data_IF_060368709522
#
_entry.id   IF_060368709522
#
_cell.length_a   1.000
_cell.length_b   1.000
_cell.length_c   1.000
_cell.angle_alpha   90.00
_cell.angle_beta   90.00
_cell.angle_gamma   90.00
#
_symmetry.space_group_name_H-M   'P 1'
#
loop_
_entity.id
_entity.type
_entity.pdbx_description
1 polymer ?
#
# COMPACT_ATOMS: atom_id res chain seq x y z
N UNK A 1 -9.80 -31.42 -19.24
CA UNK A 1 -8.31 -31.33 -19.24
C UNK A 1 -7.74 -29.82 -19.16
N UNK A 2 -7.71 -29.14 -18.50
CA UNK A 2 -6.65 -29.05 -17.88
C UNK A 2 -6.60 -28.31 -16.27
N UNK A 3 -6.18 -28.98 -15.02
CA UNK A 3 -5.90 -28.62 -13.97
C UNK A 3 -4.71 -28.26 -13.77
N UNK A 4 -4.34 -27.35 -13.02
CA UNK A 4 -3.24 -26.79 -12.24
C UNK A 4 -2.90 -25.31 -12.24
N UNK A 5 -3.95 -24.76 -11.03
CA UNK A 5 -2.76 -23.71 -10.10
C UNK A 5 -2.59 -22.97 -10.59
N UNK A 6 -2.91 -21.45 -10.15
CA UNK A 6 -1.77 -21.71 -8.58
C UNK A 6 -2.90 -20.07 -8.18
N UNK A 7 -3.51 -20.86 -6.71
CA UNK A 7 -4.27 -19.62 -5.49
C UNK A 7 -3.38 -18.56 -4.95
N UNK A 8 -2.15 -18.19 -5.85
CA UNK A 8 -1.37 -17.34 -5.73
C UNK A 8 -1.47 -15.71 -5.90
N UNK A 9 -1.98 -15.28 -4.19
CA UNK A 9 -2.65 -14.18 -4.19
C UNK A 9 -1.90 -13.08 -4.80
N UNK A 10 -1.77 -12.36 -6.05
CA UNK A 10 -1.20 -11.32 -6.98
C UNK A 10 -1.18 -10.23 -6.38
N UNK A 11 -0.06 -9.87 -7.07
CA UNK A 11 0.70 -8.47 -6.21
C UNK A 11 -0.41 -7.42 -5.89
N UNK A 12 -0.15 -6.64 -5.10
CA UNK A 12 -1.26 -5.60 -4.68
C UNK A 12 -0.65 -4.45 -5.42
N UNK A 13 0.66 -4.23 -5.74
CA UNK A 13 1.37 -2.89 -6.60
C UNK A 13 1.33 -2.96 -8.08
N UNK A 14 1.36 -2.81 -8.68
CA UNK A 14 1.20 -2.56 -10.23
C UNK A 14 0.31 -3.23 -11.26
N UNK A 15 -1.25 -3.45 -10.44
CA UNK A 15 -2.49 -4.35 -10.75
C UNK A 15 -3.74 -3.43 -10.74
N UNK A 16 -4.21 -3.94 -11.60
CA UNK A 16 -5.83 -2.69 -11.68
C UNK A 16 -6.45 -2.59 -10.35
N UNK A 17 -7.12 -1.50 -10.09
CA UNK A 17 -7.39 -1.44 -9.01
C UNK A 17 -8.90 -1.92 -8.44
N UNK A 18 -9.36 -2.40 -9.56
CA UNK A 18 -10.85 -2.78 -9.30
C UNK A 18 -10.76 -4.34 -8.88
N UNK A 19 -9.57 -4.58 -10.01
CA UNK A 19 -9.68 -6.56 -9.62
C UNK A 19 -8.88 -6.76 -8.28
N UNK A 20 -8.03 -6.02 -7.74
CA UNK A 20 -7.77 -5.93 -6.23
C UNK A 20 -9.22 -5.90 -5.26
N UNK A 21 -9.92 -4.89 -5.69
CA UNK A 21 -11.41 -4.71 -4.49
C UNK A 21 -12.16 -5.69 -4.83
N UNK A 22 -12.26 -6.52 -6.28
CA UNK A 22 -12.71 -7.34 -6.67
C UNK A 22 -12.66 -8.85 -5.61
N UNK A 23 -11.58 -9.44 -5.94
CA UNK A 23 -10.38 -10.08 -5.56
C UNK A 23 -10.63 -10.37 -4.00
N UNK A 24 -10.39 -8.90 -2.89
CA UNK A 24 -10.31 -8.78 -1.64
C UNK A 24 -11.62 -8.95 -1.20
N UNK A 25 -12.60 -8.68 -1.83
CA UNK A 25 -13.96 -7.97 -1.20
C UNK A 25 -14.46 -7.07 -0.82
N UNK A 26 -13.46 -5.99 -1.25
CA UNK A 26 -13.33 -4.76 -0.08
C UNK A 26 -13.70 -3.74 -0.95
N UNK A 27 -13.74 -2.45 -0.06
CA UNK A 27 -14.34 -1.39 -1.06
C UNK A 27 -13.37 -0.16 -1.26
N UNK A 28 -12.20 -0.46 -0.26
CA UNK A 28 -10.98 -0.02 -0.05
C UNK A 28 -10.05 -0.74 -0.55
N UNK A 29 -8.88 -0.88 -1.22
CA UNK A 29 -7.60 -0.96 -1.22
C UNK A 29 -6.74 -0.73 0.25
N UNK A 30 -6.43 -2.67 0.36
CA UNK A 30 -5.32 -2.31 1.69
C UNK A 30 -4.79 -1.42 1.47
N UNK A 31 -3.16 -1.19 0.84
CA UNK A 31 -2.77 0.06 0.70
C UNK A 31 -2.92 1.21 1.19
N UNK A 32 -4.12 2.03 0.23
CA UNK A 32 -4.93 3.08 0.85
C UNK A 32 -5.39 3.27 2.47
N UNK A 33 -5.98 2.18 2.94
CA UNK A 33 -6.48 2.45 3.94
C UNK A 33 -5.67 2.00 4.73
N UNK A 34 -4.81 1.41 5.38
CA UNK A 34 -3.90 0.97 6.15
C UNK A 34 -2.74 2.54 6.28
N UNK A 35 -2.16 2.90 4.74
CA UNK A 35 -1.16 4.15 5.28
C UNK A 35 -2.07 5.18 5.39
N UNK A 36 -3.37 5.52 4.88
CA UNK A 36 -3.96 6.72 5.46
C UNK A 36 -4.37 6.48 7.23
N UNK A 37 -4.79 5.70 7.31
CA UNK A 37 -5.00 4.74 8.78
C UNK A 37 -3.81 5.41 9.94
N UNK A 38 -2.26 4.83 9.54
CA UNK A 38 -1.66 4.78 9.93
C UNK A 38 -0.97 6.59 10.18
N UNK A 39 -0.99 7.36 8.86
CA UNK A 39 -0.82 9.12 9.11
C UNK A 39 -1.39 9.31 10.00
N UNK A 40 -2.75 9.24 10.21
CA UNK A 40 -3.67 9.98 10.75
C UNK A 40 -3.57 10.03 12.03
N UNK A 41 -3.04 8.94 12.37
CA UNK A 41 -2.07 8.13 14.25
C UNK A 41 -0.72 9.25 14.68
N UNK A 42 -0.35 9.16 13.18
CA UNK A 42 1.25 9.24 13.21
C UNK A 42 2.38 10.57 12.95
N UNK A 43 1.24 10.98 11.65
CA UNK A 43 2.10 11.53 10.82
C UNK A 43 1.87 13.52 10.26
N UNK A 44 0.58 13.22 11.47
CA UNK A 44 -0.36 14.77 11.13
C UNK A 44 0.06 16.04 11.51
N UNK A 45 1.57 15.99 12.30
CA UNK A 45 2.34 16.87 12.90
C UNK A 45 3.75 16.78 12.63
N UNK A 46 4.01 15.99 11.18
CA UNK A 46 5.05 15.99 10.68
C UNK A 46 5.23 16.93 9.64
N UNK A 47 6.42 17.70 9.63
CA UNK A 47 6.97 18.39 8.49
C UNK A 47 7.16 18.15 7.30
N UNK A 48 6.75 18.31 6.19
CA UNK A 48 7.04 18.00 5.03
C UNK A 48 6.77 16.58 5.00
N UNK A 49 5.42 16.22 5.29
CA UNK A 49 4.62 15.06 4.74
C UNK A 49 4.40 15.20 3.47
N UNK A 50 4.32 13.54 3.12
CA UNK A 50 4.43 13.98 1.45
C UNK A 50 5.74 13.79 0.30
N UNK A 51 6.29 15.57 0.94
CA UNK A 51 7.19 16.01 0.55
C UNK A 51 8.55 15.51 0.91
N UNK A 52 9.07 14.72 2.08
CA UNK A 52 9.99 14.80 2.29
C UNK A 52 10.57 13.07 1.70
N UNK A 53 11.69 12.55 1.58
CA UNK A 53 10.76 10.84 1.45
C UNK A 53 11.84 10.37 2.45
N UNK A 54 10.95 9.28 3.10
CA UNK A 54 11.69 8.07 4.36
C UNK A 54 12.53 7.27 3.78
N UNK A 55 13.53 6.45 4.87
CA UNK A 55 14.37 5.81 4.45
C UNK A 55 13.73 4.44 3.25
N UNK A 56 14.87 4.27 2.41
CA UNK A 56 14.30 3.29 1.41
C UNK A 56 14.38 2.21 1.28
N UNK A 57 15.17 1.33 2.48
CA UNK A 57 15.44 -0.10 2.88
C UNK A 57 14.08 -0.36 3.59
N UNK A 58 12.90 0.74 4.51
CA UNK A 58 11.82 0.73 5.38
C UNK A 58 10.99 0.92 4.00
N UNK A 59 11.17 1.28 3.38
CA UNK A 59 9.78 1.61 2.23
C UNK A 59 9.79 0.63 1.43
N UNK A 60 10.89 -0.09 1.12
CA UNK A 60 11.19 -1.72 0.33
C UNK A 60 10.34 -2.38 1.25
N UNK A 61 10.51 -2.90 2.21
CA UNK A 61 10.05 -3.38 3.74
C UNK A 61 8.14 -3.46 3.95
N UNK A 62 8.04 -1.80 3.80
CA UNK A 62 6.32 -1.65 4.01
C UNK A 62 5.89 -2.19 2.60
N UNK A 63 6.17 -1.63 1.28
CA UNK A 63 5.74 -2.21 0.02
C UNK A 63 5.75 -3.83 0.33
N UNK A 64 6.64 -4.76 0.48
CA UNK A 64 6.56 -5.87 0.30
C UNK A 64 5.16 -6.68 1.46
N UNK A 65 5.52 -6.06 2.79
CA UNK A 65 3.93 -6.54 3.29
C UNK A 65 3.04 -6.11 2.85
N UNK A 66 2.65 -5.07 2.13
CA UNK A 66 1.59 -4.62 1.36
C UNK A 66 1.31 -5.55 0.16
N UNK A 67 2.36 -5.97 0.01
CA UNK A 67 1.86 -6.61 -1.35
C UNK A 67 1.16 -8.35 -0.94
N UNK A 68 2.16 -8.48 0.27
CA UNK A 68 1.95 -10.03 0.67
C UNK A 68 0.71 -9.88 1.71
N UNK A 69 -0.08 -8.37 1.78
CA UNK A 69 -1.16 -8.48 2.44
C UNK A 69 -1.25 -9.13 4.31
N UNK A 70 0.20 -8.97 4.67
CA UNK A 70 0.42 -9.14 5.79
C UNK A 70 0.71 -7.74 6.60
N UNK A 71 0.60 -6.55 6.01
CA UNK A 71 0.52 -5.49 7.01
C UNK A 71 -0.25 -5.53 7.70
N UNK A 72 -0.37 -4.99 9.07
CA UNK A 72 -1.80 -4.52 10.34
C UNK A 72 -1.23 -3.02 10.69
N UNK A 73 -2.23 -2.44 10.72
CA UNK A 73 -1.84 -1.21 11.49
C UNK A 73 -1.39 -1.05 12.68
N UNK A 74 -0.86 -1.68 13.66
CA UNK A 74 -0.08 -1.78 14.38
C UNK A 74 0.86 -2.10 14.02
N UNK A 75 1.24 -2.92 12.72
CA UNK A 75 2.70 -2.92 12.61
C UNK A 75 3.54 -1.73 11.65
N UNK A 76 2.03 -1.14 11.07
CA UNK A 76 2.67 -0.32 10.50
C UNK A 76 2.93 1.37 11.50
N UNK A 77 2.35 0.96 12.28
CA UNK A 77 2.90 2.14 13.35
C UNK A 77 4.01 2.33 14.06
N UNK A 78 4.56 0.42 14.00
CA UNK A 78 5.90 0.52 14.76
C UNK A 78 7.04 1.48 14.01
N UNK A 79 7.13 1.31 12.56
CA UNK A 79 8.48 2.03 12.13
C UNK A 79 8.47 3.46 12.43
N UNK A 80 7.45 3.99 12.94
CA UNK A 80 7.85 5.63 13.29
C UNK A 80 8.28 6.50 12.71
N UNK A 81 8.01 6.18 11.32
CA UNK A 81 8.61 7.04 10.34
C UNK A 81 7.40 7.62 9.46
N UNK A 82 6.82 8.19 9.11
CA UNK A 82 5.43 8.73 8.45
C UNK A 82 5.73 8.74 7.07
N UNK A 83 7.19 9.18 6.88
CA UNK A 83 7.49 9.75 5.58
C UNK A 83 7.49 8.27 4.85
N UNK A 84 8.19 7.10 5.16
CA UNK A 84 7.83 5.72 4.68
C UNK A 84 6.29 5.46 4.46
N UNK A 85 5.52 5.58 5.25
CA UNK A 85 4.28 5.13 5.10
C UNK A 85 3.43 5.93 3.75
N UNK A 86 3.87 7.24 4.04
CA UNK A 86 3.31 8.26 2.88
C UNK A 86 4.29 7.91 1.34
N UNK A 87 6.07 7.41 1.71
CA UNK A 87 5.70 6.91 0.58
C UNK A 87 5.23 5.63 -0.06
N UNK A 88 4.98 4.85 0.60
CA UNK A 88 4.62 3.63 0.38
C UNK A 88 3.03 3.50 -0.16
N UNK A 89 2.24 4.76 -0.02
CA UNK A 89 1.20 5.21 -0.68
C UNK A 89 1.45 5.97 -1.50
N UNK A 90 2.57 6.77 -1.95
CA UNK A 90 2.71 7.54 -3.35
C UNK A 90 3.11 6.18 -4.10
N UNK A 91 3.67 5.22 -3.99
CA UNK A 91 4.42 4.09 -4.73
C UNK A 91 2.92 3.33 -5.21
N UNK A 92 2.26 3.27 -4.51
CA UNK A 92 0.84 2.34 -5.08
C UNK A 92 0.06 3.05 -5.88
N UNK A 93 -0.33 4.20 -5.59
CA UNK A 93 -0.93 4.90 -6.37
C UNK A 93 -0.30 5.34 -7.65
N UNK A 94 1.50 5.61 -7.74
CA UNK A 94 1.68 5.86 -8.69
C UNK A 94 2.17 4.50 -9.98
N UNK A 95 2.01 3.42 -9.35
CA UNK A 95 2.20 1.97 -10.00
C UNK A 95 0.98 1.35 -10.47
N UNK A 96 -0.32 2.48 -9.87
CA UNK A 96 -1.84 1.35 -10.61
C UNK A 96 -1.24 1.62 -12.48
N UNK A 97 -1.83 0.48 -13.08
CA UNK A 97 -1.88 0.51 -14.27
C UNK A 97 -2.60 2.03 -14.85
N UNK A 98 -4.05 2.04 -14.70
CA UNK A 98 -5.06 3.14 -14.60
C UNK A 98 -4.42 4.51 -13.47
N UNK A 99 -4.27 5.65 -13.65
CA UNK A 99 -4.89 6.26 -12.90
C UNK A 99 -5.99 6.33 -11.90
N UNK A 100 -5.92 6.49 -10.62
CA UNK A 100 -7.09 6.33 -9.95
C UNK A 100 -7.95 7.83 -10.11
N UNK A 101 -7.30 8.86 -10.85
CA UNK A 101 -8.38 9.64 -11.39
C UNK A 101 -8.46 9.63 -12.94
N UNK A 102 -9.54 8.41 -13.02
CA UNK A 102 -9.23 7.64 -14.94
C UNK A 102 -9.58 8.93 -15.53
N UNK A 103 -9.10 8.31 -17.03
CA UNK A 103 -9.20 9.07 -18.13
C UNK A 103 -9.80 9.93 -19.01
#
# INVERSE_FOLDING_TARGET
NSVTDDNEMKPVYGHPLEEHLRVTNRKIALPIQLCVSALLRLGMEEEGLFRIAGGASKLRRIKLSLDACCLTLPTALEYKDPHVIAGALKSYLRELPEPLLTF
#
